data_IF_043509142504
#
_entry.id   IF_043509142504
#
_cell.length_a   1.000
_cell.length_b   1.000
_cell.length_c   1.000
_cell.angle_alpha   90.00
_cell.angle_beta   90.00
_cell.angle_gamma   90.00
#
_symmetry.space_group_name_H-M   'P 1'
#
loop_
_entity.id
_entity.type
_entity.pdbx_description
1 polymer ?
#
# COMPACT_ATOMS: atom_id res chain seq x y z
N UNK A 1 21.04 -39.45 -15.25
CA UNK A 1 21.22 -37.45 -14.27
C UNK A 1 20.27 -37.40 -14.39
N UNK A 2 19.44 -37.93 -13.22
CA UNK A 2 17.95 -37.12 -12.85
C UNK A 2 18.30 -35.40 -12.32
N UNK A 3 17.85 -34.16 -12.72
CA UNK A 3 18.08 -33.22 -12.29
C UNK A 3 16.78 -33.04 -11.63
N UNK A 4 17.24 -32.78 -10.16
CA UNK A 4 16.10 -32.30 -9.27
C UNK A 4 15.81 -30.96 -9.33
N UNK A 5 15.21 -30.38 -10.43
CA UNK A 5 14.32 -28.64 -10.39
C UNK A 5 14.10 -28.22 -9.04
N UNK A 6 14.90 -27.62 -8.24
CA UNK A 6 14.44 -27.05 -6.80
C UNK A 6 13.61 -26.30 -7.10
N UNK A 7 12.03 -26.51 -6.76
CA UNK A 7 11.24 -25.29 -7.20
C UNK A 7 11.30 -24.50 -5.95
N UNK A 8 11.48 -23.33 -5.90
CA UNK A 8 11.88 -22.01 -5.32
C UNK A 8 10.59 -21.73 -4.36
N UNK A 9 10.72 -22.34 -3.46
CA UNK A 9 9.58 -21.99 -2.70
C UNK A 9 8.62 -20.74 -2.86
N UNK A 10 7.42 -20.52 -3.29
CA UNK A 10 6.68 -18.89 -3.60
C UNK A 10 6.60 -18.41 -2.42
N UNK A 11 7.52 -17.20 -2.46
CA UNK A 11 6.92 -16.29 -1.10
C UNK A 11 6.10 -16.13 -1.10
N UNK A 12 5.88 -16.37 0.41
CA UNK A 12 4.83 -15.64 0.94
C UNK A 12 4.49 -14.29 1.17
N UNK A 13 3.51 -13.75 -0.21
CA UNK A 13 3.56 -12.50 -0.44
C UNK A 13 3.11 -11.53 0.63
N UNK A 14 1.97 -12.25 1.43
CA UNK A 14 1.78 -11.60 2.99
C UNK A 14 3.19 -11.65 4.08
N UNK A 15 3.81 -12.37 3.90
CA UNK A 15 5.24 -12.22 4.46
C UNK A 15 5.97 -10.65 3.86
N UNK A 16 6.02 -10.78 2.95
CA UNK A 16 6.79 -9.49 1.83
C UNK A 16 6.01 -8.90 2.22
N UNK A 17 4.61 -8.14 2.36
CA UNK A 17 3.86 -7.00 2.68
C UNK A 17 4.14 -6.78 4.20
N UNK A 18 4.49 -7.98 5.12
CA UNK A 18 4.68 -7.54 6.78
C UNK A 18 6.35 -7.33 7.09
N UNK A 19 7.04 -7.37 6.25
CA UNK A 19 8.60 -6.90 6.30
C UNK A 19 8.34 -5.56 5.63
N UNK A 20 7.90 -5.23 4.43
CA UNK A 20 7.60 -4.04 4.42
C UNK A 20 7.14 -3.23 5.49
N UNK A 21 5.89 -3.58 6.20
CA UNK A 21 5.34 -2.71 7.17
C UNK A 21 6.38 -2.47 8.26
N UNK A 22 7.23 -3.14 8.35
CA UNK A 22 8.25 -3.52 9.34
C UNK A 22 9.40 -2.31 9.47
N UNK A 23 9.47 -1.64 8.46
CA UNK A 23 10.24 -0.92 8.07
C UNK A 23 9.51 0.59 7.83
N UNK A 24 7.99 0.90 8.32
CA UNK A 24 7.64 1.78 8.13
C UNK A 24 6.87 2.21 9.67
N UNK A 25 7.67 3.66 10.09
CA UNK A 25 6.75 4.00 11.69
C UNK A 25 5.78 4.04 11.71
N UNK A 26 5.08 3.60 13.27
CA UNK A 26 4.12 3.45 13.52
C UNK A 26 3.13 4.83 13.19
N UNK A 27 4.11 5.86 13.40
CA UNK A 27 3.16 7.19 13.61
C UNK A 27 2.47 7.82 12.00
N UNK A 28 3.13 6.49 11.20
CA UNK A 28 2.09 7.21 9.79
C UNK A 28 0.97 7.12 9.77
N UNK A 29 0.28 6.39 10.88
CA UNK A 29 -0.79 5.55 11.49
C UNK A 29 -1.83 6.84 11.63
N UNK A 30 -1.55 7.48 12.06
CA UNK A 30 -1.90 9.39 12.80
C UNK A 30 -1.97 10.19 11.71
N UNK A 31 -1.32 9.67 10.48
CA UNK A 31 -2.00 10.91 9.50
C UNK A 31 -3.48 10.61 9.26
N UNK A 32 -4.16 11.56 8.72
CA UNK A 32 -5.96 11.93 8.08
C UNK A 32 -5.75 11.58 6.83
N UNK A 33 -5.32 10.34 6.56
CA UNK A 33 -5.44 9.79 4.85
C UNK A 33 -6.10 8.67 5.16
N UNK A 34 -7.25 8.59 3.93
CA UNK A 34 -7.88 7.35 3.60
C UNK A 34 -6.78 6.04 3.61
N UNK A 35 -6.09 6.07 2.48
CA UNK A 35 -4.96 5.22 3.01
C UNK A 35 -4.08 5.69 3.33
N UNK A 36 -2.91 5.13 3.69
CA UNK A 36 -1.95 5.55 5.11
C UNK A 36 -1.16 4.98 4.64
N UNK A 37 -0.89 3.53 3.72
CA UNK A 37 0.81 3.46 3.45
C UNK A 37 0.28 2.24 2.17
N UNK A 38 1.12 2.28 1.64
CA UNK A 38 0.75 1.97 -0.29
C UNK A 38 2.47 0.97 -0.20
N UNK A 39 1.84 -0.21 -0.65
CA UNK A 39 2.79 -1.35 -1.24
C UNK A 39 2.55 -2.33 -2.28
N UNK A 40 3.35 -2.28 -2.62
CA UNK A 40 3.96 -3.28 -4.41
C UNK A 40 4.60 -4.44 -3.68
N UNK A 41 4.13 -5.81 -4.46
CA UNK A 41 5.29 -7.29 -4.43
C UNK A 41 5.60 -7.05 -5.43
N UNK A 42 6.80 -6.86 -6.47
CA UNK A 42 7.60 -6.57 -7.04
C UNK A 42 7.40 -8.02 -8.31
N UNK A 43 7.66 -9.06 -7.41
CA UNK A 43 7.78 -10.40 -7.99
C UNK A 43 6.29 -10.88 -8.20
N UNK A 44 5.41 -10.58 -7.17
CA UNK A 44 4.11 -11.12 -7.64
C UNK A 44 3.15 -9.86 -8.66
N UNK A 45 3.94 -8.66 -8.99
CA UNK A 45 3.47 -8.19 -10.13
C UNK A 45 3.93 -8.83 -11.64
N UNK A 46 5.33 -9.26 -11.37
CA UNK A 46 5.96 -9.70 -12.33
C UNK A 46 5.25 -11.08 -13.21
N UNK A 47 4.83 -11.37 -12.06
CA UNK A 47 4.06 -13.02 -12.27
C UNK A 47 2.89 -13.24 -13.06
N UNK A 48 2.56 -11.66 -13.00
CA UNK A 48 1.01 -11.57 -14.00
C UNK A 48 1.51 -11.80 -15.23
N UNK A 49 2.43 -11.29 -16.03
CA UNK A 49 2.91 -11.27 -17.37
C UNK A 49 4.43 -11.38 -17.81
N UNK A 50 4.61 -12.62 -18.30
CA UNK A 50 6.22 -13.32 -18.64
C UNK A 50 6.88 -11.97 -19.57
N UNK A 51 6.68 -11.05 -20.87
CA UNK A 51 7.13 -10.33 -21.09
C UNK A 51 6.99 -9.28 -20.99
N UNK A 52 6.61 -8.86 -19.74
CA UNK A 52 6.61 -7.47 -18.67
C UNK A 52 5.24 -6.62 -19.02
N UNK A 53 5.30 -5.72 -18.22
CA UNK A 53 3.58 -4.98 -18.25
C UNK A 53 3.22 -4.54 -19.56
N UNK A 54 2.38 -5.02 -19.68
CA UNK A 54 1.04 -4.46 -21.01
C UNK A 54 0.71 -2.99 -20.14
N UNK A 55 0.23 -2.79 -21.21
CA UNK A 55 -1.16 -1.42 -20.25
C UNK A 55 -2.25 -1.67 -19.48
N UNK A 56 -2.15 -3.01 -19.55
CA UNK A 56 -3.41 -3.23 -18.28
C UNK A 56 -2.55 -3.66 -17.33
N UNK A 57 -1.44 -4.68 -16.94
CA UNK A 57 -0.56 -4.78 -16.08
C UNK A 57 -0.12 -3.03 -15.17
N UNK A 58 0.14 -2.25 -15.88
CA UNK A 58 0.55 -1.08 -15.54
C UNK A 58 -0.69 -0.19 -14.85
N UNK A 59 -2.02 -0.34 -15.41
CA UNK A 59 -3.20 -0.17 -15.13
C UNK A 59 -3.53 -0.77 -13.95
N UNK A 60 -3.27 -1.91 -13.76
CA UNK A 60 -3.32 -2.36 -12.68
C UNK A 60 -3.03 -1.88 -10.88
N UNK A 61 -1.68 -1.13 -11.36
CA UNK A 61 -1.43 -0.58 -9.79
C UNK A 61 -1.97 1.07 -9.55
N UNK A 62 -3.11 0.89 -9.65
CA UNK A 62 -3.63 1.90 -8.86
C UNK A 62 -3.67 2.10 -7.55
N UNK A 63 -3.60 1.23 -6.72
CA UNK A 63 -2.99 1.23 -5.04
C UNK A 63 -1.57 2.35 -5.24
N UNK A 64 -0.75 0.97 -5.66
CA UNK A 64 0.88 1.55 -5.55
C UNK A 64 1.06 3.02 -6.36
N UNK A 65 0.60 3.68 -6.65
CA UNK A 65 0.71 4.62 -7.62
C UNK A 65 1.18 5.87 -6.88
N UNK A 66 0.99 6.07 -5.65
CA UNK A 66 1.78 7.17 -4.84
C UNK A 66 2.77 7.03 -4.70
N UNK A 67 3.92 5.68 -5.03
CA UNK A 67 5.49 5.13 -4.87
C UNK A 67 5.91 5.82 -5.55
N UNK A 68 6.92 6.94 -5.45
CA UNK A 68 7.74 7.66 -6.60
C UNK A 68 8.40 7.01 -7.69
N UNK A 69 9.29 5.87 -7.14
CA UNK A 69 10.07 5.05 -8.22
C UNK A 69 9.01 4.59 -9.27
N UNK A 70 7.39 4.77 -8.88
CA UNK A 70 7.20 3.53 -9.85
C UNK A 70 6.28 4.81 -10.82
N UNK A 71 6.32 6.34 -10.72
CA UNK A 71 6.29 6.85 -11.60
C UNK A 71 6.82 6.81 -13.08
N UNK A 72 8.26 6.66 -12.85
CA UNK A 72 9.17 6.22 -14.32
C UNK A 72 9.19 5.11 -15.05
N UNK A 73 8.29 4.08 -14.21
CA UNK A 73 7.74 2.65 -14.88
C UNK A 73 7.37 1.96 -16.20
N UNK A 74 6.25 3.37 -16.38
CA UNK A 74 5.73 3.35 -17.83
C UNK A 74 6.70 3.53 -18.82
N UNK A 75 7.44 4.19 -18.65
CA UNK A 75 8.73 4.04 -19.82
C UNK A 75 9.28 2.79 -19.81
N UNK A 76 9.45 1.57 -19.39
CA UNK A 76 9.63 0.17 -19.61
C UNK A 76 10.80 -0.05 -18.16
N UNK A 77 10.62 -1.68 -18.41
CA UNK A 77 11.95 -1.90 -16.89
C UNK A 77 12.81 -1.98 -17.10
N UNK A 78 13.30 -1.90 -18.25
CA UNK A 78 14.51 -2.17 -18.79
C UNK A 78 15.19 -0.39 -18.81
N UNK A 79 14.38 0.49 -19.64
CA UNK A 79 15.22 1.24 -18.92
C UNK A 79 14.64 2.29 -17.65
N UNK A 80 14.20 1.74 -16.77
CA UNK A 80 13.94 1.94 -15.61
C UNK A 80 14.76 1.11 -14.95
N UNK A 81 15.66 0.34 -14.72
CA UNK A 81 16.72 -0.40 -13.90
C UNK A 81 17.76 0.35 -14.84
N UNK A 82 18.20 0.41 -15.84
CA UNK A 82 19.51 1.38 -16.47
C UNK A 82 19.71 2.74 -15.20
N UNK A 83 18.47 3.54 -15.30
CA UNK A 83 18.41 4.54 -14.04
C UNK A 83 18.71 4.21 -12.87
N UNK A 84 17.51 3.15 -12.47
CA UNK A 84 17.66 2.60 -11.29
C UNK A 84 18.75 2.24 -10.62
N UNK A 85 20.10 2.04 -11.28
CA UNK A 85 21.44 1.79 -11.28
C UNK A 85 21.14 0.45 -10.35
N UNK A 86 19.77 -0.37 -9.96
CA UNK A 86 19.35 -1.89 -10.55
C UNK A 86 18.70 -2.90 -10.65
N UNK A 87 18.55 -3.60 -11.28
CA UNK A 87 17.62 -4.50 -11.95
C UNK A 87 16.80 -4.60 -11.24
N UNK A 88 15.15 -4.30 -12.09
CA UNK A 88 14.00 -4.24 -11.70
C UNK A 88 13.54 -5.37 -10.51
N UNK A 89 13.89 -6.34 -10.92
CA UNK A 89 13.64 -8.37 -10.48
C UNK A 89 14.52 -8.29 -8.64
N UNK A 90 15.56 -7.33 -9.06
CA UNK A 90 16.65 -7.35 -7.27
C UNK A 90 15.65 -6.27 -6.47
N UNK A 91 14.28 -6.10 -6.85
CA UNK A 91 13.82 -5.42 -6.25
C UNK A 91 12.46 -6.37 -5.81
N UNK A 92 12.30 -6.38 -4.31
CA UNK A 92 11.60 -7.52 -3.83
C UNK A 92 10.27 -6.64 -3.42
N UNK A 93 10.01 -5.85 -2.97
CA UNK A 93 9.12 -4.32 -3.13
C UNK A 93 9.07 -2.91 -3.43
N UNK A 94 8.05 -2.43 -3.49
CA UNK A 94 8.10 -0.94 -3.06
C UNK A 94 6.88 -0.74 -1.85
N UNK A 95 7.55 0.25 -1.09
CA UNK A 95 6.48 0.38 0.12
C UNK A 95 6.04 2.16 -0.29
N UNK A 96 5.72 2.36 0.50
CA UNK A 96 5.56 3.91 1.00
C UNK A 96 4.41 4.65 1.26
N UNK A 97 4.14 5.81 2.05
CA UNK A 97 3.66 6.64 2.45
C UNK A 97 3.57 8.43 2.07
N UNK A 98 2.54 8.54 2.66
CA UNK A 98 2.16 10.66 2.54
C UNK A 98 1.70 10.71 0.75
N UNK A 99 1.70 12.25 0.50
CA UNK A 99 1.29 12.38 -0.74
C UNK A 99 2.29 13.25 -1.40
N UNK A 100 2.19 13.34 -2.81
CA UNK A 100 3.81 13.88 -3.93
C UNK A 100 2.96 15.06 -3.39
N UNK A 101 3.95 16.30 -3.20
CA UNK A 101 5.84 16.24 -3.21
C UNK A 101 6.04 15.45 -2.23
N UNK A 102 5.80 15.18 -1.24
CA UNK A 102 6.22 15.15 0.34
C UNK A 102 6.08 13.13 0.54
N UNK A 103 5.70 12.74 -0.62
CA UNK A 103 6.04 11.07 -0.32
C UNK A 103 7.19 10.67 -0.22
N UNK A 104 7.05 9.33 0.87
CA UNK A 104 9.01 8.97 1.04
C UNK A 104 8.24 7.48 0.63
N UNK A 105 9.14 6.80 0.10
CA UNK A 105 9.51 5.71 -0.82
C UNK A 105 10.08 4.42 0.31
N UNK A 106 9.96 3.28 0.33
CA UNK A 106 10.73 2.08 0.68
C UNK A 106 11.37 1.06 -0.58
N UNK A 107 12.38 1.22 -0.44
CA UNK A 107 12.79 -0.12 -1.77
C UNK A 107 13.00 -1.40 -1.16
N UNK A 108 12.64 -2.05 -0.91
CA UNK A 108 12.84 -3.37 -0.63
C UNK A 108 13.79 -4.28 -1.14
N UNK A 109 14.84 -4.94 -1.28
CA UNK A 109 16.16 -5.46 -1.53
C UNK A 109 16.27 -7.28 -0.79
N UNK A 110 17.06 -7.57 -1.42
CA UNK A 110 16.95 -9.02 -1.21
C UNK A 110 17.59 -9.02 0.68
N UNK A 111 19.34 -8.27 0.32
CA UNK A 111 19.67 -8.38 1.82
C UNK A 111 20.53 -6.90 1.41
N UNK A 112 21.47 -6.82 2.92
CA UNK A 112 22.58 -5.95 3.45
C UNK A 112 23.58 -6.04 2.13
N UNK A 113 23.72 -6.35 1.65
CA UNK A 113 25.01 -6.65 0.69
C UNK A 113 24.46 -5.94 -0.63
N UNK A 114 22.80 -6.01 -1.50
CA UNK A 114 22.27 -5.71 -2.69
C UNK A 114 21.72 -4.21 -2.12
N UNK A 115 21.39 -3.83 -0.53
CA UNK A 115 21.67 -2.73 -0.45
C UNK A 115 23.25 -1.42 -0.45
N UNK A 116 24.19 -2.57 -0.14
CA UNK A 116 25.35 -1.52 -0.44
C UNK A 116 25.87 -1.11 -1.57
N UNK A 117 25.47 -2.49 -2.52
CA UNK A 117 25.56 -2.23 -3.66
C UNK A 117 25.24 -1.25 -4.77
N UNK A 118 23.70 -0.89 -4.11
CA UNK A 118 22.91 -0.26 -5.33
C UNK A 118 23.46 1.55 -4.23
N UNK A 119 23.93 1.52 -3.32
CA UNK A 119 24.41 2.81 -2.78
C UNK A 119 25.58 3.01 -3.57
N UNK A 120 26.59 2.24 -3.47
CA UNK A 120 27.67 2.45 -4.43
C UNK A 120 27.66 2.32 -5.39
N UNK A 121 26.36 2.07 -6.34
CA UNK A 121 26.19 2.58 -7.70
C UNK A 121 26.50 4.03 -8.07
N UNK A 122 24.93 4.60 -6.88
CA UNK A 122 24.70 5.43 -6.61
C UNK A 122 25.72 6.50 -6.54
N UNK A 123 26.61 6.43 -6.32
CA UNK A 123 27.72 7.12 -5.54
C UNK A 123 28.68 7.29 -6.68
N UNK A 124 28.82 6.26 -7.35
CA UNK A 124 29.82 6.45 -8.82
C UNK A 124 28.58 7.30 -9.73
N UNK A 125 27.56 7.63 -9.46
CA UNK A 125 26.75 8.64 -10.45
C UNK A 125 26.71 10.23 -9.63
N UNK A 126 25.40 10.67 -9.60
CA UNK A 126 25.49 11.82 -8.79
C UNK A 126 25.36 12.06 -7.28
N UNK A 127 25.32 10.96 -6.55
CA UNK A 127 24.97 10.91 -5.23
C UNK A 127 26.21 11.46 -4.33
N UNK A 128 25.74 11.89 -3.48
CA UNK A 128 27.15 12.45 -2.39
C UNK A 128 26.68 12.23 -1.34
N UNK A 129 27.45 11.78 -0.09
CA UNK A 129 26.97 11.65 1.54
C UNK A 129 26.64 13.47 1.84
N UNK A 130 25.37 13.33 2.19
CA UNK A 130 24.71 14.47 2.91
C UNK A 130 25.03 14.86 4.39
N UNK A 131 26.16 15.61 4.74
CA UNK A 131 26.36 16.41 6.16
C UNK A 131 25.34 16.27 7.39
N UNK A 132 25.39 15.56 8.47
CA UNK A 132 23.66 15.75 9.25
C UNK A 132 23.83 14.43 10.22
N UNK A 133 22.88 14.49 10.65
CA UNK A 133 22.51 13.50 11.74
C UNK A 133 21.94 12.17 11.26
N UNK A 134 21.59 11.59 10.15
CA UNK A 134 20.99 10.57 9.90
C UNK A 134 22.36 9.73 8.52
N UNK A 135 23.03 9.00 9.63
CA UNK A 135 24.33 8.48 9.10
C UNK A 135 23.80 7.25 7.91
N UNK A 136 25.02 7.77 6.73
CA UNK A 136 24.58 7.26 5.26
C UNK A 136 23.71 8.04 4.62
N UNK A 137 23.08 9.17 5.15
CA UNK A 137 22.45 9.63 4.06
C UNK A 137 23.16 10.42 2.88
N UNK A 138 22.66 10.11 1.61
CA UNK A 138 23.12 10.51 0.26
C UNK A 138 22.15 11.49 -0.24
N UNK A 139 22.50 11.91 -1.58
CA UNK A 139 21.45 12.71 -2.26
C UNK A 139 22.05 13.34 -3.18
N UNK A 140 21.07 13.13 -4.38
CA UNK A 140 21.75 13.65 -5.81
C UNK A 140 21.67 14.96 -6.15
N UNK A 141 21.16 16.28 -5.14
CA UNK A 141 20.99 17.92 -5.19
C UNK A 141 20.32 17.95 -3.61
N UNK A 142 21.10 19.24 -3.53
CA UNK A 142 19.91 20.13 -2.50
C UNK A 142 18.95 20.11 -1.99
N UNK A 143 18.27 20.21 -0.58
CA UNK A 143 16.83 20.03 -0.62
C UNK A 143 15.69 21.32 -1.17
N UNK A 144 14.95 20.50 -1.88
CA UNK A 144 13.91 21.44 -2.62
C UNK A 144 14.66 21.71 -3.92
N UNK A 145 15.94 21.55 -4.68
CA UNK A 145 16.29 21.97 -5.64
C UNK A 145 15.17 21.15 -6.69
N UNK A 146 15.15 21.57 -8.13
CA UNK A 146 14.64 20.95 -8.85
C UNK A 146 16.01 21.52 -10.54
N UNK A 147 16.67 20.16 -10.83
CA UNK A 147 17.53 20.48 -11.40
C UNK A 147 16.91 20.17 -13.19
N UNK A 148 16.39 20.80 -13.92
CA UNK A 148 15.79 20.60 -14.86
C UNK A 148 16.38 20.15 -16.39
N UNK A 149 17.94 20.21 -16.12
CA UNK A 149 19.04 19.69 -17.14
C UNK A 149 18.92 18.12 -16.98
N UNK A 150 18.78 17.81 -15.80
CA UNK A 150 18.82 15.99 -15.33
C UNK A 150 17.30 15.98 -15.17
N UNK A 151 16.39 16.04 -15.91
CA UNK A 151 15.34 15.67 -15.69
C UNK A 151 15.30 14.89 -16.64
N UNK A 152 14.47 13.39 -16.36
CA UNK A 152 14.25 12.16 -16.72
C UNK A 152 13.40 11.33 -16.55
N UNK A 153 12.00 11.60 -17.07
CA UNK A 153 11.38 10.95 -16.58
C UNK A 153 11.39 9.78 -16.66
N UNK A 154 12.35 9.08 -17.21
CA UNK A 154 12.81 7.16 -17.11
C UNK A 154 13.89 7.09 -15.66
N UNK A 155 13.85 8.27 -14.88
CA UNK A 155 14.83 8.26 -14.24
C UNK A 155 13.77 8.14 -12.66
N UNK A 156 13.65 6.98 -11.67
CA UNK A 156 13.01 6.84 -10.51
C UNK A 156 13.54 8.22 -9.55
N UNK A 157 15.50 8.36 -9.46
CA UNK A 157 15.75 9.21 -8.44
C UNK A 157 15.20 10.45 -8.66
N UNK A 158 15.43 11.23 -9.99
CA UNK A 158 14.80 13.14 -10.57
C UNK A 158 13.26 12.97 -11.24
N UNK A 159 13.39 12.31 -11.44
CA UNK A 159 11.66 11.91 -11.99
C UNK A 159 11.60 13.04 -13.61
N UNK A 160 10.38 13.70 -14.15
CA UNK A 160 10.58 14.48 -15.14
C UNK A 160 10.69 15.96 -14.58
N UNK A 161 10.66 15.97 -13.75
CA UNK A 161 10.98 17.43 -13.07
C UNK A 161 12.55 17.68 -12.45
N UNK A 162 13.18 16.97 -12.49
CA UNK A 162 14.76 16.70 -12.49
C UNK A 162 14.61 17.25 -10.24
N UNK A 163 14.09 16.87 -9.81
CA UNK A 163 13.68 16.99 -8.68
C UNK A 163 15.06 15.94 -8.03
N UNK A 164 15.59 16.46 -6.52
CA UNK A 164 16.39 15.79 -5.63
C UNK A 164 15.66 14.71 -5.02
N UNK A 165 16.66 13.36 -4.56
CA UNK A 165 16.05 12.66 -4.11
C UNK A 165 17.19 12.38 -2.95
N UNK A 166 17.00 12.11 -1.29
CA UNK A 166 17.89 11.77 -0.70
C UNK A 166 17.19 10.29 -0.46
N UNK A 167 18.28 9.62 -0.30
CA UNK A 167 18.49 8.20 0.16
C UNK A 167 19.52 7.46 1.26
N UNK A 168 18.18 7.28 2.20
CA UNK A 168 18.60 6.62 3.53
C UNK A 168 18.95 4.83 3.20
N UNK A 169 20.36 4.27 3.68
CA UNK A 169 20.43 3.03 3.54
C UNK A 169 19.84 2.12 4.64
N UNK A 170 19.19 1.15 4.39
CA UNK A 170 18.71 0.63 5.60
C UNK A 170 19.16 -1.06 6.00
N UNK A 171 18.45 -1.78 6.49
CA UNK A 171 19.59 -3.13 6.32
C UNK A 171 19.17 -4.00 5.24
N UNK A 172 17.73 -4.18 4.70
CA UNK A 172 17.39 -4.38 3.68
C UNK A 172 16.52 -3.45 2.96
N UNK A 173 16.60 -2.43 2.74
CA UNK A 173 15.79 -1.69 1.99
C UNK A 173 16.59 -0.36 2.36
N UNK A 174 16.01 0.53 0.75
CA UNK A 174 16.18 2.08 1.08
C UNK A 174 15.18 2.40 1.33
N UNK A 175 15.33 4.03 2.00
CA UNK A 175 14.37 5.14 2.36
C UNK A 175 14.52 5.82 0.93
N UNK A 176 13.66 6.47 0.35
CA UNK A 176 13.76 7.67 -0.67
C UNK A 176 12.68 8.55 -0.41
N UNK A 177 13.26 10.13 -0.23
CA UNK A 177 12.25 11.01 0.22
C UNK A 177 13.07 12.52 -1.06
N UNK A 178 12.09 13.36 -1.02
CA UNK A 178 12.36 14.89 -1.28
C UNK A 178 13.36 15.06 -0.35
N UNK A 179 13.27 15.49 0.86
CA UNK A 179 13.54 16.45 1.82
C UNK A 179 14.66 15.41 2.99
N UNK A 180 15.52 15.80 3.52
CA UNK A 180 16.37 15.55 4.32
C UNK A 180 15.48 15.08 5.87
N UNK A 181 14.81 16.11 5.92
CA UNK A 181 14.09 16.76 7.20
C UNK A 181 13.55 15.32 8.02
N UNK A 182 12.89 14.77 6.63
CA UNK A 182 11.88 13.23 7.33
C UNK A 182 13.23 12.21 7.83
N UNK A 183 14.24 12.77 7.07
CA UNK A 183 15.38 11.07 7.24
C UNK A 183 15.95 10.92 8.59
N UNK A 184 15.92 11.51 9.69
CA UNK A 184 16.39 11.59 10.83
C UNK A 184 14.67 10.89 12.00
N UNK A 185 14.38 11.50 11.69
CA UNK A 185 13.13 10.21 12.50
C UNK A 185 12.79 9.19 11.82
N UNK A 186 12.93 8.57 10.17
CA UNK A 186 12.92 7.52 10.10
C UNK A 186 14.16 6.60 9.96
N UNK A 187 15.24 7.08 10.45
CA UNK A 187 16.54 6.47 11.07
C UNK A 187 16.75 5.47 12.11
N UNK A 188 15.54 6.70 13.23
CA UNK A 188 15.42 6.37 15.00
C UNK A 188 14.53 5.16 15.16
N UNK A 189 14.99 3.67 15.91
CA UNK A 189 14.28 3.14 16.24
C UNK A 189 12.79 3.65 16.90
N UNK A 190 11.59 3.20 16.20
CA UNK A 190 10.82 3.29 16.56
C UNK A 190 9.97 1.92 16.34
N UNK A 191 8.48 1.94 17.14
CA UNK A 191 7.59 1.13 16.52
C UNK A 191 7.21 1.22 15.16
N UNK A 192 6.67 -0.07 14.61
CA UNK A 192 6.41 -0.26 13.16
C UNK A 192 4.70 -0.35 13.19
N UNK A 193 4.75 0.02 11.99
CA UNK A 193 3.07 0.11 11.67
C UNK A 193 2.32 -1.60 11.33
N UNK A 194 3.73 -2.46 11.33
CA UNK A 194 3.42 -3.83 11.66
C UNK A 194 3.25 -4.35 13.12
N UNK A 195 3.72 -3.65 13.65
CA UNK A 195 3.46 -3.73 15.73
C UNK A 195 2.02 -3.00 16.06
N UNK A 196 1.26 -2.48 15.03
CA UNK A 196 0.21 -2.11 15.83
C UNK A 196 -1.02 -3.04 15.44
N UNK A 197 -1.24 -3.42 17.00
CA UNK A 197 -2.44 -4.38 16.87
C UNK A 197 -3.74 -4.35 16.09
N UNK A 198 -4.12 -3.16 15.94
CA UNK A 198 -4.70 -3.14 14.71
C UNK A 198 -4.65 -3.47 13.30
N UNK A 199 -3.66 -3.20 13.29
CA UNK A 199 -2.61 -3.46 11.58
C UNK A 199 -2.33 -4.85 11.54
N UNK A 200 -2.23 -5.47 12.92
CA UNK A 200 -1.70 -7.29 13.19
C UNK A 200 -3.33 -7.66 12.89
N UNK A 201 -3.95 -7.14 13.31
CA UNK A 201 -5.33 -7.86 13.53
C UNK A 201 -6.07 -8.26 12.03
N UNK A 202 -6.13 -6.91 11.13
CA UNK A 202 -6.23 -6.66 9.57
C UNK A 202 -4.77 -7.52 8.82
N UNK A 203 -4.03 -7.49 9.33
CA UNK A 203 -3.07 -8.49 8.80
C UNK A 203 -3.48 -10.18 8.84
N UNK A 204 -3.87 -10.86 9.59
CA UNK A 204 -4.06 -11.97 10.15
C UNK A 204 -5.59 -12.35 9.33
N UNK A 205 -6.16 -11.53 9.19
CA UNK A 205 -7.89 -11.55 8.39
C UNK A 205 -6.93 -11.19 6.90
N UNK A 206 -6.19 -10.74 6.38
CA UNK A 206 -5.67 -10.65 5.10
C UNK A 206 -5.42 -11.79 4.69
N UNK A 207 -4.08 -12.86 6.02
CA UNK A 207 -3.85 -13.79 5.89
C UNK A 207 -4.67 -15.03 4.99
N UNK A 208 -5.74 -15.14 5.88
CA UNK A 208 -7.12 -15.79 5.72
C UNK A 208 -7.35 -15.59 4.39
N UNK A 209 -7.76 -14.75 3.84
CA UNK A 209 -8.46 -13.95 2.85
C UNK A 209 -7.45 -14.40 1.50
N UNK A 210 -6.39 -14.07 1.72
CA UNK A 210 -5.22 -14.98 0.56
C UNK A 210 -4.35 -16.18 1.48
N UNK A 211 -5.05 -17.46 0.96
CA UNK A 211 -4.28 -18.36 1.48
C UNK A 211 -3.27 -19.02 0.58
N UNK A 212 -1.66 -18.76 1.23
CA UNK A 212 0.18 -19.03 0.78
C UNK A 212 0.20 -20.08 -0.25
N UNK A 213 -0.69 -21.08 -0.04
CA UNK A 213 -0.20 -22.19 -1.36
C UNK A 213 -0.97 -21.95 -2.40
N UNK A 214 -1.82 -21.00 -2.66
CA UNK A 214 -3.25 -20.35 -3.90
C UNK A 214 -2.83 -18.77 -3.98
N UNK A 215 -2.91 -18.24 -3.51
CA UNK A 215 -2.44 -16.57 -3.66
C UNK A 215 -1.39 -16.02 -3.40
N UNK A 216 -1.72 -14.76 -4.03
CA UNK A 216 -0.61 -13.50 -3.78
C UNK A 216 -1.12 -12.27 -3.86
N UNK A 217 -0.93 -10.88 -2.82
CA UNK A 217 -0.78 -10.00 -2.78
C UNK A 217 -0.12 -9.15 -4.00
N UNK A 218 -0.49 -8.71 -5.10
CA UNK A 218 0.20 -7.82 -5.89
C UNK A 218 0.40 -6.60 -5.09
N UNK A 219 -0.54 -6.02 -4.94
CA UNK A 219 -0.38 -4.70 -4.03
C UNK A 219 -1.08 -4.32 -3.26
N UNK A 220 -1.06 -3.49 -1.87
CA UNK A 220 -2.03 -3.36 -0.73
C UNK A 220 -1.84 -1.97 -0.20
N UNK A 221 -2.80 -1.70 -0.08
CA UNK A 221 -3.04 0.27 1.10
C UNK A 221 -3.28 -0.61 2.54
N UNK A 222 -2.73 0.05 3.57
CA UNK A 222 -3.51 0.27 4.85
C UNK A 222 -4.39 1.59 4.71
N UNK A 223 -5.66 1.39 5.02
CA UNK A 223 -6.78 1.93 5.27
C UNK A 223 -7.02 2.67 6.53
N UNK A 224 -7.43 3.41 6.73
CA UNK A 224 -7.85 4.01 7.89
C UNK A 224 -9.56 4.35 7.90
N UNK A 225 -10.26 4.47 8.91
CA UNK A 225 -12.03 4.64 9.39
C UNK A 225 -11.95 5.82 8.06
N UNK A 226 -11.43 6.99 7.66
CA UNK A 226 -12.05 8.00 6.64
C UNK A 226 -11.65 7.69 5.38
N UNK A 227 -11.85 6.54 5.41
CA UNK A 227 -11.99 5.61 3.69
C UNK A 227 -13.14 5.38 3.88
N UNK A 228 -13.97 5.16 5.03
CA UNK A 228 -15.40 5.18 4.71
C UNK A 228 -15.93 6.38 5.30
N UNK A 229 -15.79 7.23 5.72
CA UNK A 229 -16.34 8.69 6.13
C UNK A 229 -16.38 9.60 4.75
N UNK A 230 -16.08 9.13 3.87
CA UNK A 230 -15.85 10.45 2.85
C UNK A 230 -16.94 11.12 2.37
N UNK A 231 -18.22 11.21 2.43
CA UNK A 231 -19.14 11.89 2.45
C UNK A 231 -19.38 13.13 3.48
N UNK A 232 -17.89 13.19 4.52
CA UNK A 232 -18.12 13.91 5.49
C UNK A 232 -16.68 14.22 5.37
N UNK A 233 -16.17 15.60 5.35
CA UNK A 233 -15.32 16.55 5.41
C UNK A 233 -14.13 16.09 6.98
N UNK A 234 -13.16 15.07 6.82
CA UNK A 234 -12.76 14.84 8.09
C UNK A 234 -12.16 15.91 8.59
N UNK A 235 -11.30 17.03 8.50
CA UNK A 235 -11.59 18.34 9.06
C UNK A 235 -11.82 19.01 9.46
N UNK A 236 -12.94 19.45 9.45
CA UNK A 236 -14.69 19.14 10.12
C UNK A 236 -14.74 18.68 11.29
N UNK A 237 -14.82 17.23 11.21
CA UNK A 237 -15.02 16.22 12.12
C UNK A 237 -13.86 16.36 13.44
N UNK A 238 -12.38 16.43 13.04
CA UNK A 238 -11.46 16.16 13.71
C UNK A 238 -11.01 17.47 14.20
N UNK A 239 -10.75 18.36 13.31
CA UNK A 239 -10.01 19.94 13.55
C UNK A 239 -11.07 20.90 14.28
N UNK A 240 -12.23 20.78 14.19
CA UNK A 240 -13.52 21.74 14.75
C UNK A 240 -13.53 21.59 16.03
N UNK A 241 -12.65 20.42 16.72
CA UNK A 241 -13.00 19.98 18.39
C UNK A 241 -11.84 20.65 19.32
N UNK A 242 -11.38 21.87 18.75
CA UNK A 242 -10.10 22.22 19.93
C UNK A 242 -10.15 21.40 21.18
N UNK A 243 -9.07 20.15 20.42
CA UNK A 243 -8.94 18.83 21.09
C UNK A 243 -9.76 18.53 22.16
N UNK A 244 -11.02 18.88 22.28
CA UNK A 244 -12.05 18.08 23.43
C UNK A 244 -12.75 16.93 22.67
N UNK A 245 -12.26 16.11 22.94
CA UNK A 245 -12.83 14.45 23.26
C UNK A 245 -14.34 14.34 23.06
N UNK A 246 -14.84 14.67 24.12
CA UNK A 246 -16.53 14.62 23.80
C UNK A 246 -17.39 15.09 22.40
N UNK A 247 -16.61 16.48 22.24
CA UNK A 247 -17.04 17.12 21.05
C UNK A 247 -16.92 16.36 19.66
N UNK A 248 -15.49 15.76 19.23
CA UNK A 248 -15.28 14.84 18.73
C UNK A 248 -16.05 13.68 18.40
N UNK A 249 -16.17 13.00 19.36
CA UNK A 249 -17.16 11.78 19.63
C UNK A 249 -18.33 12.31 19.42
N UNK A 250 -19.28 13.25 19.57
CA UNK A 250 -20.50 13.34 19.27
C UNK A 250 -20.31 13.68 17.63
N UNK A 251 -19.22 14.86 16.55
CA UNK A 251 -18.95 15.34 15.90
C UNK A 251 -19.39 13.94 14.99
N UNK A 252 -18.05 12.63 15.55
CA UNK A 252 -18.10 11.70 14.34
C UNK A 252 -19.69 10.89 14.58
N UNK A 253 -19.83 10.54 15.88
CA UNK A 253 -21.54 9.69 15.14
C UNK A 253 -22.78 10.71 14.54
N UNK A 254 -22.56 11.80 14.76
CA UNK A 254 -23.50 12.82 13.54
C UNK A 254 -22.98 12.38 12.30
N UNK A 255 -21.72 12.46 12.26
CA UNK A 255 -21.15 12.13 10.85
C UNK A 255 -21.86 10.55 10.60
N UNK A 256 -21.43 9.86 11.10
CA UNK A 256 -21.65 7.90 10.84
C UNK A 256 -23.66 8.36 10.30
N UNK A 257 -24.57 8.65 11.42
CA UNK A 257 -25.70 9.14 11.31
C UNK A 257 -25.80 9.45 9.87
N UNK A 258 -25.43 11.05 9.46
CA UNK A 258 -25.64 11.31 8.40
C UNK A 258 -25.02 11.00 7.11
N UNK A 259 -24.32 9.83 7.28
CA UNK A 259 -23.51 9.04 5.69
C UNK A 259 -25.05 7.48 5.43
N UNK A 260 -25.98 7.60 6.39
CA UNK A 260 -26.53 6.42 6.42
C UNK A 260 -26.56 5.30 6.53
N UNK A 261 -27.10 4.13 5.52
CA UNK A 261 -26.70 2.79 5.73
C UNK A 261 -25.61 2.45 5.50
N UNK A 262 -24.83 1.74 6.25
CA UNK A 262 -23.00 1.35 5.74
C UNK A 262 -22.87 -0.16 6.85
N UNK A 263 -21.08 0.29 7.33
CA UNK A 263 -20.28 -1.11 7.91
C UNK A 263 -20.24 -0.21 9.33
N UNK A 264 -19.90 -1.01 10.28
CA UNK A 264 -19.83 -0.35 11.69
C UNK A 264 -18.56 0.47 11.67
N UNK A 265 -17.81 1.43 12.08
CA UNK A 265 -16.71 2.02 12.22
C UNK A 265 -15.90 0.80 12.34
N UNK A 266 -14.24 1.01 11.97
CA UNK A 266 -13.47 -0.17 12.00
C UNK A 266 -11.73 0.77 12.67
N UNK A 267 -11.34 -0.06 12.90
CA UNK A 267 -10.03 0.81 13.81
C UNK A 267 -8.86 0.96 12.77
N UNK A 268 -8.95 -0.12 11.92
CA UNK A 268 -7.64 -0.20 10.76
C UNK A 268 -8.40 -1.30 9.78
N UNK A 269 -7.79 -0.90 8.65
CA UNK A 269 -7.89 -2.08 7.72
C UNK A 269 -6.65 -2.36 6.22
N UNK A 270 -6.80 -3.18 5.66
CA UNK A 270 -6.23 -3.48 4.26
C UNK A 270 -7.30 -3.82 3.35
N UNK A 271 -6.58 -2.92 2.56
CA UNK A 271 -7.04 -3.24 1.08
C UNK A 271 -6.08 -4.31 0.12
N UNK A 272 -6.51 -4.97 -0.25
CA UNK A 272 -5.39 -5.50 -0.82
C UNK A 272 -5.98 -6.04 -2.38
N UNK A 273 -4.65 -6.31 -3.70
CA UNK A 273 -5.35 -6.86 -4.95
C UNK A 273 -4.58 -7.42 -4.35
N UNK A 274 -5.04 -8.75 -5.17
CA UNK A 274 -4.52 -10.41 -4.89
C UNK A 274 -4.93 -10.86 -6.42
N UNK A 275 -4.56 -11.86 -6.62
CA UNK A 275 -3.80 -13.55 -7.37
C UNK A 275 -4.27 -14.51 -6.56
N UNK A 276 -5.83 -15.40 -6.88
CA UNK A 276 -5.85 -16.15 -6.66
C UNK A 276 -6.52 -17.48 -7.23
N UNK A 277 -5.81 -18.63 -6.93
CA UNK A 277 -6.01 -19.36 -7.99
C UNK A 277 -5.73 -19.04 -9.52
N UNK A 278 -5.23 -18.07 -10.20
CA UNK A 278 -4.97 -17.32 -10.70
C UNK A 278 -5.88 -16.61 -11.60
N UNK A 279 -7.22 -16.40 -10.51
CA UNK A 279 -7.99 -14.98 -10.56
C UNK A 279 -7.88 -14.02 -9.82
N UNK A 280 -7.66 -12.70 -10.38
CA UNK A 280 -7.86 -11.55 -10.02
C UNK A 280 -8.61 -11.66 -8.72
N UNK A 281 -8.63 -10.70 -7.40
CA UNK A 281 -9.52 -10.47 -6.42
C UNK A 281 -9.04 -9.20 -6.10
N UNK A 282 -9.81 -9.18 -4.72
CA UNK A 282 -10.08 -7.62 -4.05
C UNK A 282 -10.09 -8.23 -3.01
N UNK A 283 -9.20 -8.04 -1.51
CA UNK A 283 -9.60 -8.71 -0.46
C UNK A 283 -9.10 -7.33 0.62
N UNK A 284 -10.31 -7.12 1.72
CA UNK A 284 -10.71 -6.52 2.93
C UNK A 284 -10.57 -7.13 3.75
N UNK A 285 -9.62 -6.62 4.40
CA UNK A 285 -9.51 -6.64 6.35
C UNK A 285 -9.61 -6.04 7.02
N UNK A 286 -10.81 -5.90 8.10
CA UNK A 286 -11.05 -5.18 8.99
C UNK A 286 -10.75 -5.26 10.30
N UNK A 287 -10.05 -4.55 11.12
CA UNK A 287 -10.00 -4.79 12.78
C UNK A 287 -11.47 -3.99 12.89
N UNK A 288 -12.01 -4.96 14.17
CA UNK A 288 -12.97 -4.50 15.00
C UNK A 288 -12.24 -4.90 16.59
N UNK A 289 -13.67 -4.62 17.39
CA UNK A 289 -13.16 -4.66 18.90
C UNK A 289 -14.04 -6.04 19.36
N UNK A 290 -14.26 -6.66 18.44
CA UNK A 290 -15.19 -7.81 18.64
C UNK A 290 -15.38 -8.35 17.40
N UNK A 291 -15.98 -9.88 17.40
CA UNK A 291 -16.44 -10.61 16.09
C UNK A 291 -17.84 -10.38 15.74
N UNK A 292 -18.34 -10.03 16.57
CA UNK A 292 -20.11 -9.63 16.57
C UNK A 292 -20.03 -8.73 15.57
N UNK A 293 -19.49 -7.71 15.87
CA UNK A 293 -19.08 -6.22 14.86
C UNK A 293 -18.47 -6.63 13.69
N UNK A 294 -17.35 -7.82 13.99
CA UNK A 294 -16.61 -7.70 12.64
C UNK A 294 -17.85 -8.60 11.47
N UNK A 295 -18.46 -8.93 11.99
CA UNK A 295 -19.54 -10.10 11.20
C UNK A 295 -20.77 -9.22 10.57
N UNK A 296 -21.02 -8.33 11.62
CA UNK A 296 -22.13 -7.45 10.50
C UNK A 296 -21.07 -6.70 9.69
N UNK A 297 -20.08 -6.29 9.70
CA UNK A 297 -18.68 -5.35 8.81
C UNK A 297 -19.01 -6.45 7.39
N UNK A 298 -18.69 -7.52 7.71
CA UNK A 298 -18.86 -8.75 6.57
C UNK A 298 -20.00 -8.84 5.88
N UNK A 299 -21.08 -9.07 6.70
CA UNK A 299 -22.72 -8.86 6.12
C UNK A 299 -23.04 -7.53 5.47
N UNK A 300 -22.29 -6.28 5.22
CA UNK A 300 -22.77 -5.03 5.07
C UNK A 300 -21.88 -4.72 3.73
N UNK A 301 -19.90 -5.25 3.88
CA UNK A 301 -19.41 -4.62 2.78
C UNK A 301 -20.40 -6.19 1.69
N UNK A 302 -20.66 -7.14 2.02
CA UNK A 302 -20.89 -8.09 1.10
C UNK A 302 -22.61 -7.35 0.59
N UNK A 303 -23.35 -7.25 1.05
CA UNK A 303 -24.96 -6.38 0.78
C UNK A 303 -24.53 -5.28 -0.20
N UNK A 304 -23.16 -4.27 0.18
CA UNK A 304 -23.30 -3.46 -0.68
C UNK A 304 -22.38 -3.53 -1.93
N UNK A 305 -21.71 -4.71 -1.38
CA UNK A 305 -21.29 -5.21 -2.93
C UNK A 305 -21.96 -5.60 -4.19
N UNK A 306 -22.45 -6.44 -3.97
CA UNK A 306 -24.35 -6.94 -4.84
C UNK A 306 -24.95 -5.82 -5.14
N UNK A 307 -25.56 -5.09 -4.54
CA UNK A 307 -26.14 -3.66 -4.51
C UNK A 307 -25.47 -2.45 -5.49
N UNK A 308 -24.48 -2.31 -5.27
CA UNK A 308 -23.41 -1.02 -5.89
C UNK A 308 -22.26 -1.47 -7.14
N UNK A 309 -22.04 -1.80 -6.74
CA UNK A 309 -20.88 -2.54 -7.88
C UNK A 309 -21.31 -3.41 -9.25
N UNK A 310 -21.70 -2.50 -9.84
CA UNK A 310 -22.30 -2.75 -11.82
C UNK A 310 -21.14 -3.64 -12.62
N UNK A 311 -19.55 -2.86 -12.01
CA UNK A 311 -18.75 -3.12 -13.00
C UNK A 311 -18.28 -4.27 -12.51
N UNK A 312 -18.68 -4.90 -12.03
CA UNK A 312 -18.15 -6.49 -11.70
C UNK A 312 -18.87 -6.91 -10.47
N UNK A 313 -20.37 -7.25 -10.99
CA UNK A 313 -21.56 -7.62 -10.48
C UNK A 313 -21.44 -9.24 -10.53
N UNK A 314 -20.80 -9.86 -11.29
CA UNK A 314 -20.49 -11.44 -11.38
C UNK A 314 -19.36 -12.12 -11.05
N UNK A 315 -18.59 -10.82 -10.38
CA UNK A 315 -18.02 -11.70 -8.96
C UNK A 315 -18.63 -12.14 -7.95
N UNK A 316 -17.28 -13.45 -7.47
CA UNK A 316 -17.79 -13.69 -5.99
C UNK A 316 -17.41 -13.43 -5.09
N UNK A 317 -18.51 -13.32 -4.16
CA UNK A 317 -18.13 -12.41 -2.76
C UNK A 317 -18.12 -13.77 -1.60
N UNK A 318 -17.08 -13.65 -0.94
CA UNK A 318 -16.82 -14.47 0.26
C UNK A 318 -16.40 -13.76 1.44
N UNK A 319 -17.21 -13.96 2.86
CA UNK A 319 -16.85 -13.44 3.71
C UNK A 319 -16.88 -14.32 5.07
N UNK A 320 -15.66 -13.73 6.02
CA UNK A 320 -15.29 -14.42 6.80
C UNK A 320 -15.12 -13.73 8.31
N UNK A 321 -14.82 -14.34 9.32
CA UNK A 321 -14.15 -13.34 10.57
C UNK A 321 -12.80 -14.41 11.12
N UNK A 322 -12.25 -13.66 11.36
CA UNK A 322 -10.97 -14.40 12.23
C UNK A 322 -10.60 -13.63 13.31
N UNK A 323 -10.92 -13.89 14.65
CA UNK A 323 -9.92 -14.02 15.53
C UNK A 323 -8.34 -13.42 15.92
N UNK A 324 -7.81 -12.40 16.02
CA UNK A 324 -6.68 -11.96 16.50
C UNK A 324 -6.00 -11.40 17.09
N UNK A 325 -6.19 -12.01 18.72
CA UNK A 325 -5.84 -11.48 19.59
C UNK A 325 -7.29 -11.37 20.41
N UNK A 326 -6.98 -9.97 21.19
CA UNK A 326 -8.19 -9.57 21.42
C UNK A 326 -9.31 -8.83 20.67
N UNK A 327 -8.73 -8.51 19.33
CA UNK A 327 -9.59 -8.00 18.23
C UNK A 327 -10.09 -8.83 17.31
N UNK A 328 -10.80 -8.71 16.61
CA UNK A 328 -11.39 -9.47 15.45
C UNK A 328 -11.40 -8.61 14.07
N UNK A 329 -10.80 -9.60 12.75
CA UNK A 329 -10.70 -9.13 11.82
C UNK A 329 -12.21 -9.61 10.44
N UNK A 330 -12.93 -8.54 10.06
CA UNK A 330 -13.89 -8.80 9.13
C UNK A 330 -13.21 -8.84 7.74
N UNK A 331 -13.21 -10.56 7.18
CA UNK A 331 -12.91 -10.11 6.02
C UNK A 331 -13.59 -10.59 4.84
N UNK A 332 -13.66 -9.97 3.60
CA UNK A 332 -14.46 -9.84 2.55
C UNK A 332 -13.24 -10.21 1.32
N UNK A 333 -13.39 -11.40 0.24
CA UNK A 333 -12.81 -11.29 -1.05
C UNK A 333 -13.96 -10.96 -1.55
N UNK A 334 -13.34 -10.79 -2.56
CA UNK A 334 -14.14 -10.75 -3.87
C UNK A 334 -13.35 -10.96 -5.42
N UNK A 335 -13.70 -11.85 -5.68
CA UNK A 335 -12.83 -12.70 -6.71
C UNK A 335 -13.81 -12.85 -8.58
N UNK A 336 -13.10 -12.35 -9.23
CA UNK A 336 -13.32 -11.56 -10.78
C UNK A 336 -13.49 -13.61 -11.12
N UNK A 337 -14.80 -13.47 -12.31
CA UNK A 337 -15.20 -14.66 -12.75
C UNK A 337 -13.99 -15.33 -13.37
N UNK A 338 -12.87 -14.31 -14.64
CA UNK A 338 -12.40 -15.40 -15.22
C UNK A 338 -10.84 -14.14 -14.93
N UNK A 339 -10.06 -14.45 -15.65
CA UNK A 339 -8.90 -13.55 -15.96
C UNK A 339 -8.75 -13.39 -17.31
N UNK A 340 -9.07 -12.16 -17.71
CA UNK A 340 -8.62 -11.90 -19.65
C UNK A 340 -7.30 -11.71 -19.61
N UNK A 341 -6.75 -10.71 -18.82
CA UNK A 341 -5.47 -9.99 -19.40
C UNK A 341 -4.80 -9.98 -17.32
N UNK A 342 -3.88 -8.72 -17.44
CA UNK A 342 -3.04 -8.75 -15.96
C UNK A 342 -3.85 -8.18 -15.72
N UNK A 343 -5.26 -7.61 -16.05
CA UNK A 343 -6.08 -6.55 -15.03
C UNK A 343 -6.70 -6.51 -13.82
N UNK A 344 -7.24 -6.06 -12.90
CA UNK A 344 -7.84 -6.59 -12.19
C UNK A 344 -9.48 -5.88 -12.02
N UNK A 345 -10.79 -6.15 -13.21
CA UNK A 345 -11.84 -5.95 -12.91
C UNK A 345 -12.33 -5.22 -11.37
N UNK A 346 -11.93 -5.91 -10.75
CA UNK A 346 -12.60 -6.01 -9.49
C UNK A 346 -12.61 -4.84 -8.69
N UNK A 347 -10.81 -4.91 -8.96
CA UNK A 347 -10.20 -3.44 -8.33
C UNK A 347 -9.95 -2.14 -9.20
N UNK A 348 -10.54 -2.39 -10.31
CA UNK A 348 -10.59 -1.08 -10.89
C UNK A 348 -12.10 -0.29 -10.81
N UNK A 349 -13.40 -1.06 -10.79
CA UNK A 349 -14.30 -0.73 -9.72
C UNK A 349 -13.50 0.03 -8.50
N UNK A 350 -13.14 -1.19 -7.20
CA UNK A 350 -13.45 -0.35 -6.10
C UNK A 350 -12.38 1.22 -6.28
N UNK A 351 -11.58 1.52 -6.84
CA UNK A 351 -10.56 2.53 -7.40
C UNK A 351 -11.22 3.48 -7.93
N UNK A 352 -12.20 3.25 -8.92
CA UNK A 352 -13.06 4.24 -10.01
C UNK A 352 -14.19 4.67 -8.91
N UNK A 353 -14.29 3.84 -8.22
CA UNK A 353 -15.77 4.25 -7.25
C UNK A 353 -14.57 5.26 -5.90
N UNK A 354 -13.42 4.96 -5.52
CA UNK A 354 -12.73 5.63 -4.64
C UNK A 354 -12.19 6.87 -5.32
N UNK A 355 -11.77 7.39 -6.52
CA UNK A 355 -11.97 8.58 -7.63
C UNK A 355 -12.98 9.66 -7.25
N UNK A 356 -14.00 8.36 -7.52
CA UNK A 356 -15.51 9.22 -7.37
C UNK A 356 -15.80 9.88 -6.09
N UNK A 357 -15.09 9.10 -4.99
CA UNK A 357 -15.90 9.68 -3.62
C UNK A 357 -17.08 8.76 -3.00
N UNK A 358 -17.42 7.66 -4.15
CA UNK A 358 -18.31 6.61 -4.03
C UNK A 358 -17.96 5.60 -3.24
N UNK A 359 -17.77 5.59 -1.98
CA UNK A 359 -17.28 5.22 -0.90
C UNK A 359 -18.30 3.90 -0.48
N UNK A 360 -19.58 3.29 -1.58
CA UNK A 360 -20.28 2.46 -1.23
C UNK A 360 -20.16 1.33 -0.58
N UNK A 361 -18.99 0.46 -0.41
CA UNK A 361 -18.85 -0.66 -0.03
C UNK A 361 -18.22 -0.65 1.75
N UNK A 362 -16.98 0.24 1.60
CA UNK A 362 -16.88 0.63 3.00
C UNK A 362 -17.54 2.08 3.84
N UNK A 363 -18.20 2.39 3.53
CA UNK A 363 -19.09 3.19 3.62
C UNK A 363 -19.25 2.89 4.94
N UNK A 364 -18.95 3.73 6.38
CA UNK A 364 -19.36 3.83 7.37
C UNK A 364 -20.45 4.29 7.89
N UNK A 365 -21.74 3.78 8.76
CA UNK A 365 -22.68 3.91 8.59
C UNK A 365 -23.54 3.38 10.05
N UNK A 366 -24.86 3.55 9.45
CA UNK A 366 -25.99 2.48 10.53
C UNK A 366 -25.99 1.63 9.80
N UNK A 367 -26.06 0.33 10.45
CA UNK A 367 -26.25 -1.18 9.58
C UNK A 367 -27.25 -1.27 8.67
N UNK A 368 -26.60 -2.10 7.56
CA UNK A 368 -27.79 -2.75 6.88
C UNK A 368 -28.43 -3.40 6.96
#
# INVERSE_FOLDING_TARGET
MTGFATSAAAQDSTQTLQQALKQIPQVVLSAPAAMQVFFLDVQAWRSLEKAGPSADGMRRLSIAQPIRPLESIGFGLEPWSANAKVPFDEVSYFAGFGQAPSNISYWGLKDKKAVGTLVASLKQGDFAAVDGDAPGLIANDGEGKMNMQKANQKDPWRGMMGKASFVLPLDTALIQASSATGMKILAQPAPSVADSEVVAASLAGLKEGVPADRGRIVQAAVISPIMGLAAVDPAKVLLSTNGDADIAKQNLKAAVEANGRGIPPYFSGVLADAQINNLPAVVISLAYADCATAKQAVDGVSAAWKESMAGAKDAKVAGTTVQAGKLCAAVVRVTAPKAENAGNPVLAEVMNRYMRREFTVLQIGAAR
#
